data_IF_197737781037
#
_entry.id   IF_197737781037
#
_cell.length_a   1.000
_cell.length_b   1.000
_cell.length_c   1.000
_cell.angle_alpha   90.00
_cell.angle_beta   90.00
_cell.angle_gamma   90.00
#
_symmetry.space_group_name_H-M   'P 1'
#
loop_
_entity.id
_entity.type
_entity.pdbx_description
1 polymer ?
#
# COMPACT_ATOMS: atom_id res chain seq x y z
N UNK A 1 -43.81 -27.25 -0.15
CA UNK A 1 -42.39 -27.02 0.83
C UNK A 1 -41.98 -25.82 -0.18
N UNK A 2 -41.54 -24.80 0.19
CA UNK A 2 -41.25 -23.35 -1.00
C UNK A 2 -39.89 -23.66 -1.44
N UNK A 3 -39.78 -23.98 -2.43
CA UNK A 3 -38.53 -23.70 -3.31
C UNK A 3 -37.94 -22.12 -2.97
N UNK A 4 -36.64 -22.51 -2.58
CA UNK A 4 -35.98 -21.39 -2.19
C UNK A 4 -34.95 -20.72 -3.21
N UNK A 5 -35.57 -20.03 -3.92
CA UNK A 5 -34.61 -19.66 -5.24
C UNK A 5 -33.98 -18.61 -4.42
N UNK A 6 -32.69 -19.20 -5.12
CA UNK A 6 -31.23 -18.90 -4.79
C UNK A 6 -30.93 -17.32 -5.41
N UNK A 7 -30.46 -16.92 -4.63
CA UNK A 7 -30.69 -15.01 -5.02
C UNK A 7 -29.76 -15.31 -6.88
N UNK A 8 -30.07 -14.43 -7.59
CA UNK A 8 -29.16 -14.01 -8.57
C UNK A 8 -28.29 -13.06 -8.42
N UNK A 9 -26.95 -13.45 -9.44
CA UNK A 9 -25.74 -12.92 -9.04
C UNK A 9 -25.72 -11.37 -9.60
N UNK A 10 -27.03 -10.76 -9.90
CA UNK A 10 -27.15 -9.21 -10.00
C UNK A 10 -27.37 -9.00 -8.41
N UNK A 11 -28.60 -9.40 -8.07
CA UNK A 11 -29.04 -9.30 -6.82
C UNK A 11 -27.83 -9.37 -5.61
N UNK A 12 -26.94 -10.75 -5.58
CA UNK A 12 -25.26 -10.90 -4.86
C UNK A 12 -24.24 -9.31 -5.13
N UNK A 13 -24.33 -8.59 -6.94
CA UNK A 13 -23.87 -7.84 -6.69
C UNK A 13 -24.33 -6.50 -5.97
N UNK A 14 -25.71 -6.34 -6.48
CA UNK A 14 -26.10 -5.16 -5.60
C UNK A 14 -26.00 -5.19 -3.69
N UNK A 15 -26.35 -5.73 -3.55
CA UNK A 15 -26.21 -6.59 -2.00
C UNK A 15 -24.46 -6.30 -1.31
N UNK A 16 -23.93 -6.76 -2.77
CA UNK A 16 -22.31 -6.43 -2.69
C UNK A 16 -21.74 -4.95 -2.30
N UNK A 17 -22.47 -4.15 -3.02
CA UNK A 17 -22.20 -2.58 -3.13
C UNK A 17 -23.24 -1.47 -2.27
N UNK A 18 -24.45 -2.41 -1.80
CA UNK A 18 -24.69 -1.24 -0.18
C UNK A 18 -24.09 -1.90 0.41
N UNK A 19 -23.16 -2.81 0.96
CA UNK A 19 -22.61 -3.21 1.76
C UNK A 19 -20.89 -2.64 1.83
N UNK A 20 -20.49 -2.50 0.42
CA UNK A 20 -19.11 -1.65 0.15
C UNK A 20 -19.16 -0.70 -0.04
N UNK A 21 -20.35 0.64 -0.04
CA UNK A 21 -20.99 1.55 0.37
C UNK A 21 -20.61 2.32 1.92
N UNK A 22 -20.63 1.31 2.75
CA UNK A 22 -20.21 1.19 4.30
C UNK A 22 -18.99 1.23 4.53
N UNK A 23 -18.42 0.12 4.14
CA UNK A 23 -17.11 -0.23 4.25
C UNK A 23 -16.35 -0.69 2.90
N UNK A 24 -15.94 0.12 2.78
CA UNK A 24 -15.02 -0.59 1.38
C UNK A 24 -13.92 -1.46 1.52
N UNK A 25 -14.08 -2.51 2.32
CA UNK A 25 -13.11 -4.02 2.21
C UNK A 25 -13.91 -5.10 1.77
N UNK A 26 -13.20 -5.55 0.29
CA UNK A 26 -13.71 -6.39 -0.48
C UNK A 26 -14.14 -7.88 0.33
N UNK A 27 -12.91 -8.18 0.52
CA UNK A 27 -12.73 -9.54 1.30
C UNK A 27 -14.28 -9.99 2.08
N UNK A 28 -14.37 -8.41 3.41
CA UNK A 28 -15.59 -8.58 3.81
C UNK A 28 -17.40 -8.36 3.06
N UNK A 29 -16.96 -7.68 2.50
CA UNK A 29 -18.27 -7.65 1.61
C UNK A 29 -18.71 -9.01 0.89
N UNK A 30 -18.12 -9.76 0.41
CA UNK A 30 -17.55 -10.73 -0.88
C UNK A 30 -18.38 -11.73 0.87
N UNK A 31 -17.63 -12.08 1.54
CA UNK A 31 -17.93 -12.79 2.91
C UNK A 31 -19.53 -12.36 3.22
N UNK A 32 -20.01 -11.26 3.47
CA UNK A 32 -21.40 -10.79 3.39
C UNK A 32 -22.69 -11.19 2.46
N UNK A 33 -21.86 -11.46 1.35
CA UNK A 33 -22.71 -12.29 0.42
C UNK A 33 -22.98 -13.41 0.06
N UNK A 34 -21.81 -13.97 0.85
CA UNK A 34 -21.60 -15.82 1.07
C UNK A 34 -21.18 -15.84 0.22
N UNK A 35 -20.10 -15.08 -0.29
CA UNK A 35 -18.89 -15.42 -1.64
C UNK A 35 -17.37 -15.12 -1.40
N UNK A 36 -16.52 -15.95 -2.19
CA UNK A 36 -15.18 -15.55 -1.81
C UNK A 36 -14.86 -14.53 -2.26
N UNK A 37 -13.55 -13.86 -2.22
CA UNK A 37 -13.14 -12.26 -2.71
C UNK A 37 -12.74 -12.69 -3.83
N UNK A 38 -12.01 -13.65 -4.45
CA UNK A 38 -11.60 -14.38 -5.81
C UNK A 38 -13.14 -13.86 -6.48
N UNK A 39 -14.17 -14.72 -6.22
CA UNK A 39 -15.43 -14.06 -6.95
C UNK A 39 -15.75 -12.68 -7.49
N UNK A 40 -15.46 -12.28 -6.52
CA UNK A 40 -15.28 -10.45 -7.04
C UNK A 40 -14.59 -10.01 -7.69
N UNK A 41 -13.16 -10.41 -7.94
CA UNK A 41 -12.18 -10.07 -8.62
C UNK A 41 -12.67 -10.53 -10.31
N UNK A 42 -13.01 -11.62 -10.13
CA UNK A 42 -13.69 -12.03 -11.81
C UNK A 42 -14.61 -11.54 -11.98
N UNK A 43 -15.82 -11.22 -10.99
CA UNK A 43 -16.65 -10.31 -11.60
C UNK A 43 -16.15 -8.60 -11.90
N UNK A 44 -15.24 -8.34 -11.08
CA UNK A 44 -14.71 -6.75 -11.75
C UNK A 44 -14.00 -6.64 -13.07
N UNK A 45 -13.64 -8.01 -13.39
CA UNK A 45 -12.94 -8.11 -14.41
C UNK A 45 -13.81 -8.40 -15.60
N UNK A 46 -14.89 -9.40 -15.49
CA UNK A 46 -16.07 -9.73 -16.21
C UNK A 46 -17.11 -8.48 -16.87
N UNK A 47 -17.46 -7.83 -15.98
CA UNK A 47 -18.22 -7.12 -15.85
C UNK A 47 -17.97 -5.34 -15.61
N UNK A 48 -17.87 -4.75 -16.84
CA UNK A 48 -16.83 -3.25 -16.03
C UNK A 48 -18.35 -2.35 -15.45
N UNK A 49 -19.16 -2.61 -16.02
CA UNK A 49 -20.19 -1.66 -14.91
C UNK A 49 -20.28 -1.62 -13.65
N UNK A 50 -20.25 -2.95 -13.19
CA UNK A 50 -20.26 -3.38 -11.91
C UNK A 50 -18.43 -2.68 -11.01
N UNK A 51 -17.40 -3.03 -11.63
CA UNK A 51 -16.18 -2.69 -11.60
C UNK A 51 -16.22 -1.30 -11.40
N UNK A 52 -16.72 -0.28 -12.43
CA UNK A 52 -17.02 1.43 -12.51
C UNK A 52 -17.69 1.60 -11.30
N UNK A 53 -18.77 0.77 -10.70
CA UNK A 53 -19.81 1.12 -9.37
C UNK A 53 -19.20 0.92 -8.27
N UNK A 54 -17.96 -0.75 -8.01
CA UNK A 54 -17.48 -0.33 -7.18
C UNK A 54 -16.10 0.80 -7.00
N UNK A 55 -15.70 1.71 -7.94
CA UNK A 55 -15.06 2.22 -7.58
C UNK A 55 -15.62 3.73 -7.44
N UNK A 56 -16.95 3.91 -7.41
CA UNK A 56 -17.58 5.09 -7.48
C UNK A 56 -17.70 5.30 -5.86
N UNK A 57 -18.27 3.70 -5.61
CA UNK A 57 -18.78 3.58 -3.86
C UNK A 57 -17.16 3.86 -3.15
N UNK A 58 -16.27 3.38 -3.32
CA UNK A 58 -14.64 3.56 -2.81
C UNK A 58 -14.62 5.17 -3.08
N UNK A 59 -14.90 5.50 -4.31
CA UNK A 59 -14.46 7.06 -3.98
C UNK A 59 -15.38 8.25 -3.12
N UNK A 60 -16.89 7.59 -3.04
CA UNK A 60 -17.86 8.33 -2.05
C UNK A 60 -17.86 8.05 -0.64
N UNK A 61 -17.39 6.57 -0.26
CA UNK A 61 -16.61 6.59 0.80
C UNK A 61 -15.36 7.60 1.73
N UNK A 62 -14.26 7.43 0.38
CA UNK A 62 -13.08 8.16 0.70
C UNK A 62 -13.71 9.24 1.02
N UNK A 63 -14.37 10.10 0.08
CA UNK A 63 -14.01 11.61 0.25
C UNK A 63 -15.16 11.62 1.71
N UNK A 64 -16.20 11.16 2.21
CA UNK A 64 -17.09 11.65 3.30
C UNK A 64 -16.10 10.91 4.38
N UNK A 65 -15.19 10.00 4.45
CA UNK A 65 -14.38 10.00 5.57
C UNK A 65 -13.28 10.74 5.80
N UNK A 66 -12.62 11.16 4.40
CA UNK A 66 -11.51 12.08 4.51
C UNK A 66 -11.74 13.37 5.41
N UNK A 67 -12.93 13.84 5.52
CA UNK A 67 -13.32 15.00 6.84
C UNK A 67 -13.11 14.54 7.68
N UNK A 68 -13.47 13.72 7.90
CA UNK A 68 -13.07 13.20 9.70
C UNK A 68 -11.77 12.61 10.16
N UNK A 69 -10.96 12.39 9.60
CA UNK A 69 -9.54 12.29 9.63
C UNK A 69 -9.24 13.63 10.61
N UNK A 70 -8.64 13.51 11.58
CA UNK A 70 -7.81 14.39 12.75
C UNK A 70 -6.83 15.66 12.30
N UNK A 71 -5.69 14.40 11.54
CA UNK A 71 -4.52 15.14 10.73
C UNK A 71 -4.51 15.82 9.72
N UNK A 72 -4.95 17.16 9.25
CA UNK A 72 -4.88 17.61 8.17
C UNK A 72 -3.32 17.22 7.37
N UNK A 73 -2.95 17.17 7.74
CA UNK A 73 -1.30 16.95 7.26
C UNK A 73 -0.95 15.75 6.90
N UNK A 74 -1.50 14.41 8.06
CA UNK A 74 -1.34 13.15 6.98
C UNK A 74 -2.34 13.03 6.23
N UNK A 75 -3.45 13.71 5.87
CA UNK A 75 -4.15 13.41 5.04
C UNK A 75 -3.73 14.45 3.16
N UNK A 76 -3.41 15.73 3.83
CA UNK A 76 -2.46 16.20 2.96
C UNK A 76 -1.56 15.70 2.30
N UNK A 77 -0.74 15.20 3.33
CA UNK A 77 0.48 14.66 2.60
C UNK A 77 0.06 12.73 1.94
N UNK A 78 -0.69 12.52 2.03
CA UNK A 78 -1.95 11.22 1.17
C UNK A 78 -2.38 12.00 -0.01
N UNK A 79 -3.17 12.66 0.08
CA UNK A 79 -3.53 13.56 -1.27
C UNK A 79 -2.82 14.11 -2.16
N UNK A 80 -1.86 14.99 -1.72
CA UNK A 80 -0.80 15.71 -2.36
C UNK A 80 0.79 15.80 -2.00
N UNK A 81 1.11 14.19 -2.10
CA UNK A 81 2.36 13.50 -1.95
C UNK A 81 3.87 14.48 -2.12
N UNK A 82 3.53 15.06 -3.61
CA UNK A 82 4.45 16.07 -4.41
C UNK A 82 4.68 17.49 -3.71
N UNK A 83 3.68 17.66 -2.63
CA UNK A 83 3.33 19.20 -2.39
C UNK A 83 3.55 19.20 -0.34
N UNK A 84 3.34 17.81 0.11
CA UNK A 84 3.30 17.94 1.61
C UNK A 84 4.24 16.87 2.12
N UNK A 85 5.03 15.69 0.62
CA UNK A 85 5.62 15.23 1.97
C UNK A 85 6.94 15.74 2.41
N UNK A 86 7.51 15.19 3.57
CA UNK A 86 8.77 15.54 4.38
C UNK A 86 9.82 15.45 3.17
N UNK A 87 10.74 16.22 3.28
CA UNK A 87 11.89 16.54 2.47
C UNK A 87 12.94 16.11 3.69
N UNK A 88 13.80 15.31 3.18
CA UNK A 88 15.15 14.59 4.25
C UNK A 88 15.88 15.35 2.75
N UNK A 89 17.03 16.38 3.74
CA UNK A 89 18.16 16.59 3.01
C UNK A 89 19.00 16.01 3.51
N UNK A 90 20.11 15.25 2.41
CA UNK A 90 20.63 14.07 2.71
C UNK A 90 22.43 14.75 2.80
N UNK A 91 22.73 15.32 3.60
CA UNK A 91 24.39 15.52 3.55
C UNK A 91 25.52 14.61 4.39
N UNK A 92 26.46 14.72 3.58
CA UNK A 92 27.87 14.10 3.95
C UNK A 92 28.09 14.61 5.78
N UNK A 93 29.45 14.05 6.12
CA UNK A 93 29.83 14.54 7.49
C UNK A 93 29.71 16.08 7.23
N UNK A 94 29.62 17.00 8.54
CA UNK A 94 29.71 18.33 8.51
C UNK A 94 29.03 19.08 7.57
N UNK A 95 28.09 18.23 6.88
CA UNK A 95 26.61 19.44 6.07
C UNK A 95 27.44 19.44 4.37
N UNK A 96 28.98 18.49 3.74
CA UNK A 96 29.27 18.12 2.89
C UNK A 96 28.37 17.70 1.85
N UNK A 97 28.38 18.04 0.69
CA UNK A 97 27.90 17.52 -0.74
C UNK A 97 27.93 16.24 -0.91
N UNK A 98 27.70 15.26 -0.42
CA UNK A 98 27.39 13.36 -0.80
C UNK A 98 28.26 13.24 -1.83
N UNK A 99 29.49 13.07 -2.40
CA UNK A 99 29.62 12.34 -3.57
C UNK A 99 29.30 10.99 -4.03
N UNK A 100 28.11 10.95 -4.46
CA UNK A 100 28.13 9.39 -5.04
C UNK A 100 29.29 8.86 -5.41
N UNK A 101 29.35 7.39 -4.55
CA UNK A 101 30.40 6.55 -5.22
C UNK A 101 30.03 5.50 -5.73
N UNK A 102 29.98 5.37 -7.26
CA UNK A 102 29.77 4.37 -8.77
C UNK A 102 30.58 2.86 -8.22
N UNK A 103 30.46 2.73 -7.13
CA UNK A 103 30.93 0.89 -7.37
C UNK A 103 31.02 -0.03 -8.00
N UNK A 104 32.17 0.34 -8.49
CA UNK A 104 32.31 -1.04 -9.73
C UNK A 104 33.03 -1.74 -9.05
N UNK A 105 32.78 -2.91 -8.38
CA UNK A 105 33.77 -3.92 -7.70
C UNK A 105 35.12 -3.49 -7.46
N UNK A 106 35.02 -3.76 -6.33
CA UNK A 106 36.55 -4.64 -5.78
C UNK A 106 35.70 -5.35 -3.89
N UNK A 107 35.67 -6.73 -4.10
CA UNK A 107 36.44 -7.35 -3.12
C UNK A 107 35.02 -7.13 -1.54
N UNK A 108 34.38 -7.65 -1.22
CA UNK A 108 33.43 -8.23 0.03
C UNK A 108 34.25 -9.26 0.33
N UNK A 109 35.28 -8.73 1.31
CA UNK A 109 35.67 -9.50 2.39
C UNK A 109 35.44 -10.10 3.25
N UNK A 110 35.11 -11.87 3.75
CA UNK A 110 34.29 -12.37 4.68
C UNK A 110 34.54 -11.74 5.91
N UNK A 111 33.73 -11.55 6.91
CA UNK A 111 33.68 -11.74 8.38
C UNK A 111 34.76 -13.46 8.50
N UNK A 112 35.97 -12.58 8.98
CA UNK A 112 36.78 -13.49 9.85
C UNK A 112 37.14 -13.04 10.92
N UNK A 113 36.68 -13.31 12.16
CA UNK A 113 36.74 -13.03 13.63
C UNK A 113 38.50 -14.00 13.86
N UNK A 114 39.69 -12.66 14.27
CA UNK A 114 40.18 -13.25 15.71
C UNK A 114 41.28 -12.35 15.75
N UNK A 115 41.51 -11.29 17.16
CA UNK A 115 42.45 -10.48 17.86
C UNK A 115 43.71 -10.97 17.40
N UNK A 116 45.05 -9.94 17.06
CA UNK A 116 46.41 -9.78 18.04
C UNK A 116 46.89 -9.43 16.49
N UNK A 117 48.21 -8.85 16.68
CA UNK A 117 48.49 -7.89 17.62
C UNK A 117 49.60 -6.39 16.76
N UNK A 118 49.73 -5.34 17.11
CA UNK A 118 50.80 -4.32 17.22
C UNK A 118 52.40 -4.91 17.18
N UNK A 119 53.32 -4.42 16.56
CA UNK A 119 53.41 -3.18 16.44
C UNK A 119 54.64 -3.02 14.94
N UNK A 120 54.46 -1.61 14.95
CA UNK A 120 55.48 -0.94 13.38
C UNK A 120 56.86 -0.85 14.02
N UNK A 121 57.53 -1.46 13.16
CA UNK A 121 59.01 -1.21 13.04
C UNK A 121 59.68 0.00 12.74
N UNK A 122 60.07 0.68 13.23
CA UNK A 122 60.90 2.26 13.27
C UNK A 122 61.71 2.02 11.79
N UNK A 123 61.78 3.16 10.92
CA UNK A 123 62.61 3.18 9.84
C UNK A 123 63.75 3.82 10.57
N UNK A 124 65.17 3.20 9.83
CA UNK A 124 66.31 3.93 9.53
C UNK A 124 66.62 3.70 8.41
#
# INVERSE_FOLDING_TARGET
>A
MSDKTKPTIEELKAKYLDYYAALPIQKLAAGYIGRNEDTIIVWKKADKKFADSVLEKESEWARSNAARVKSREWLLERVMKNHFSPRTEITGPDGERIIPIYGGNSAIQGHDSDTKDLPAKETD
#
